data_IF_239870042909
#
_entry.id   IF_239870042909
#
_cell.length_a   1.000
_cell.length_b   1.000
_cell.length_c   1.000
_cell.angle_alpha   90.00
_cell.angle_beta   90.00
_cell.angle_gamma   90.00
#
_symmetry.space_group_name_H-M   'P 1'
#
loop_
_entity.id
_entity.type
_entity.pdbx_description
1 polymer ?
#
# COMPACT_ATOMS: atom_id res chain seq x y z
N UNK A 1 25.27 -19.39 2.84
CA UNK A 1 24.67 -19.83 1.71
C UNK A 1 23.64 -21.08 1.12
N UNK A 2 23.10 -21.44 1.82
CA UNK A 2 22.82 -22.71 1.50
C UNK A 2 21.67 -23.42 1.35
N UNK A 3 21.12 -22.63 -0.22
CA UNK A 3 19.69 -22.77 -0.40
C UNK A 3 19.45 -23.44 -2.15
N UNK A 4 20.89 -23.28 -2.85
CA UNK A 4 20.71 -23.71 -4.17
C UNK A 4 20.70 -25.30 -4.11
N UNK A 5 21.26 -25.95 -3.51
CA UNK A 5 21.14 -27.77 -3.55
C UNK A 5 20.12 -28.24 -3.42
N UNK A 6 18.85 -27.51 -2.98
CA UNK A 6 17.41 -28.34 -2.86
C UNK A 6 16.12 -28.38 -4.15
N UNK A 7 17.10 -27.38 -5.29
CA UNK A 7 16.04 -27.38 -6.54
C UNK A 7 16.62 -27.81 -7.64
N UNK A 8 18.07 -28.08 -7.43
CA UNK A 8 18.65 -28.07 -8.93
C UNK A 8 19.11 -26.89 -10.21
N UNK A 9 19.14 -27.90 -10.85
CA UNK A 9 19.00 -26.53 -12.11
C UNK A 9 17.48 -26.37 -12.31
N UNK A 10 16.21 -26.99 -12.05
CA UNK A 10 14.68 -26.88 -12.39
C UNK A 10 14.02 -25.35 -12.04
N UNK A 11 13.55 -25.45 -12.37
CA UNK A 11 12.40 -23.88 -11.98
C UNK A 11 12.10 -24.30 -10.73
N UNK A 12 12.24 -23.50 -9.73
CA UNK A 12 11.55 -23.37 -8.38
C UNK A 12 10.38 -23.38 -8.45
N UNK A 13 9.87 -24.26 -8.14
CA UNK A 13 7.78 -24.10 -8.04
C UNK A 13 7.64 -23.33 -6.69
N UNK A 14 6.64 -21.98 -7.43
CA UNK A 14 6.19 -21.20 -6.63
C UNK A 14 5.56 -21.88 -5.16
N UNK A 15 5.61 -22.27 -3.74
CA UNK A 15 4.97 -23.17 -2.97
C UNK A 15 3.55 -22.88 -2.76
N UNK A 16 2.75 -23.40 -2.30
CA UNK A 16 1.45 -23.60 -2.56
C UNK A 16 0.54 -22.58 -1.61
N UNK A 17 1.10 -22.18 -0.82
CA UNK A 17 1.09 -20.92 0.30
C UNK A 17 1.42 -20.10 0.14
N UNK A 18 1.92 -19.42 -1.15
CA UNK A 18 2.74 -18.54 -1.41
C UNK A 18 1.27 -17.91 -2.26
N UNK A 19 1.01 -16.98 -1.78
CA UNK A 19 0.23 -15.99 -2.39
C UNK A 19 0.21 -14.09 -1.98
N UNK A 20 -0.30 -13.36 -2.18
CA UNK A 20 -0.97 -11.86 -1.56
C UNK A 20 -1.95 -11.57 -0.91
N UNK A 21 -1.60 -10.33 -0.42
CA UNK A 21 -3.48 -9.88 0.38
C UNK A 21 -3.41 -8.74 -0.62
N UNK A 22 -4.69 -8.54 -0.85
CA UNK A 22 -4.84 -6.67 -1.45
C UNK A 22 -5.93 -6.11 -0.25
N UNK A 23 -5.24 -4.88 -0.31
CA UNK A 23 -5.88 -3.62 0.68
C UNK A 23 -6.47 -3.57 -0.24
N UNK A 24 -8.07 -3.18 0.14
CA UNK A 24 -9.26 -2.44 -0.55
C UNK A 24 -9.47 -1.19 0.51
N UNK A 25 -8.98 0.04 0.43
CA UNK A 25 -9.35 1.15 1.27
C UNK A 25 -10.58 1.71 1.57
N UNK A 26 -10.49 2.15 2.53
CA UNK A 26 -11.84 2.55 3.15
C UNK A 26 -11.64 4.40 2.95
N UNK A 27 -10.15 4.55 3.06
CA UNK A 27 -9.48 5.72 3.30
C UNK A 27 -8.03 6.02 2.74
N UNK A 28 -7.90 7.23 2.34
CA UNK A 28 -6.51 7.20 2.17
C UNK A 28 -6.07 8.98 2.24
N UNK A 29 -4.59 9.09 2.72
CA UNK A 29 -4.01 10.30 2.56
C UNK A 29 -3.32 10.70 1.41
N UNK A 30 -3.23 12.10 1.23
CA UNK A 30 -1.69 12.73 0.57
C UNK A 30 -1.63 13.65 1.51
N UNK A 31 -0.10 13.56 1.87
CA UNK A 31 0.32 14.62 2.46
C UNK A 31 1.85 15.16 1.65
N UNK A 32 1.99 16.58 1.42
CA UNK A 32 2.46 17.28 0.77
C UNK A 32 3.52 18.01 1.85
N UNK A 33 4.38 18.48 1.55
CA UNK A 33 5.62 19.40 2.54
C UNK A 33 5.22 20.45 2.14
N UNK A 34 5.38 21.66 3.04
CA UNK A 34 5.04 22.84 2.83
C UNK A 34 6.22 24.01 3.81
N UNK A 35 6.73 25.05 3.26
CA UNK A 35 7.73 26.07 4.17
C UNK A 35 6.47 26.19 4.84
N UNK A 36 7.01 26.55 6.62
CA UNK A 36 6.43 27.04 7.69
C UNK A 36 5.78 25.76 8.70
N UNK A 37 5.76 24.44 8.24
CA UNK A 37 5.18 23.25 8.86
C UNK A 37 3.48 23.39 8.97
N UNK A 38 3.22 23.91 7.34
CA UNK A 38 1.86 24.31 7.27
C UNK A 38 1.71 23.11 5.96
N UNK A 39 1.55 22.00 6.48
CA UNK A 39 1.53 20.70 5.22
C UNK A 39 0.17 21.02 4.48
N UNK A 40 -0.04 20.59 3.42
CA UNK A 40 -1.24 19.82 2.83
C UNK A 40 -1.46 18.47 2.72
N UNK A 41 -2.87 18.55 3.39
CA UNK A 41 -3.68 17.14 3.79
C UNK A 41 -4.61 16.56 3.07
N UNK A 42 -4.93 16.38 2.38
CA UNK A 42 -5.95 15.75 1.50
C UNK A 42 -6.36 14.43 2.02
N UNK A 43 -7.53 14.21 2.90
CA UNK A 43 -7.66 12.51 3.07
C UNK A 43 -9.11 12.57 2.11
N UNK A 44 -9.24 11.36 1.45
CA UNK A 44 -10.15 10.72 0.84
C UNK A 44 -10.96 9.72 1.68
N UNK A 45 -12.47 9.91 1.73
CA UNK A 45 -13.11 8.70 3.00
C UNK A 45 -14.35 8.08 1.35
N UNK A 46 -13.97 7.09 1.66
CA UNK A 46 -15.25 5.91 0.82
C UNK A 46 -16.17 6.16 1.64
N UNK A 47 -17.32 6.86 0.86
CA UNK A 47 -18.73 6.76 1.43
C UNK A 47 -20.42 6.45 0.25
N UNK A 48 -20.79 5.33 0.86
CA UNK A 48 -21.79 5.42 -0.35
C UNK A 48 -21.07 5.04 -1.58
N UNK A 49 -20.35 4.26 -2.23
CA UNK A 49 -19.48 4.43 -2.98
C UNK A 49 -18.77 5.19 -3.93
N UNK A 50 -18.89 6.44 -3.04
CA UNK A 50 -18.62 7.64 -3.67
C UNK A 50 -17.33 8.24 -3.04
N UNK A 51 -16.35 8.95 -3.19
CA UNK A 51 -15.21 9.18 -2.91
C UNK A 51 -15.55 10.31 -2.33
N UNK A 52 -15.22 11.25 -0.88
CA UNK A 52 -15.50 12.33 -0.20
C UNK A 52 -13.92 13.18 -0.40
N UNK A 53 -14.25 13.99 -0.31
CA UNK A 53 -12.61 15.12 -0.09
C UNK A 53 -12.34 15.63 0.78
N UNK A 54 -11.79 15.86 1.38
CA UNK A 54 -11.62 17.06 2.89
C UNK A 54 -10.21 17.25 2.78
N UNK A 55 -9.88 18.52 3.36
CA UNK A 55 -8.92 19.35 3.43
C UNK A 55 -8.49 19.26 5.12
N UNK A 56 -7.40 18.03 5.51
CA UNK A 56 -7.09 18.49 7.12
C UNK A 56 -5.95 19.61 7.17
N UNK A 57 -6.36 19.52 8.70
CA UNK A 57 -5.04 20.77 9.41
C UNK A 57 -3.73 19.62 9.46
N UNK A 58 -2.53 20.41 9.43
CA UNK A 58 -1.30 20.07 9.26
C UNK A 58 -0.94 19.92 10.64
#
# INVERSE_FOLDING_TARGET
>A
DDFSGRFGEDKIPRPPDWGGYLVLPDRFEFWTARPGRLHDRFAYDLQDETWSLSRLAP
#
